data_IF_311512969705
#
_entry.id   IF_311512969705
#
_cell.length_a   1.000
_cell.length_b   1.000
_cell.length_c   1.000
_cell.angle_alpha   90.00
_cell.angle_beta   90.00
_cell.angle_gamma   90.00
#
_symmetry.space_group_name_H-M   'P 1'
#
loop_
_entity.id
_entity.type
_entity.pdbx_description
1 polymer ?
#
# COMPACT_ATOMS: atom_id res chain seq x y z
N UNK A 1 50.83 91.78 5.37
CA UNK A 1 49.69 90.94 5.06
C UNK A 1 50.00 89.70 4.77
N UNK A 2 49.91 88.48 5.95
CA UNK A 2 50.25 87.18 6.09
C UNK A 2 48.66 86.77 5.50
N UNK A 3 48.97 85.92 4.21
CA UNK A 3 47.22 85.02 4.09
C UNK A 3 47.60 83.48 4.50
N UNK A 4 47.01 83.01 5.57
CA UNK A 4 47.02 81.91 6.39
C UNK A 4 46.55 80.56 5.20
N UNK A 5 47.11 80.13 5.71
CA UNK A 5 46.52 78.74 4.13
C UNK A 5 46.13 77.67 5.21
N UNK A 6 44.79 77.38 5.37
CA UNK A 6 43.87 76.38 6.36
C UNK A 6 43.81 74.76 5.47
N UNK A 7 45.12 73.81 5.87
CA UNK A 7 44.75 72.53 5.77
C UNK A 7 43.79 72.04 6.26
N UNK A 8 42.34 71.75 5.73
CA UNK A 8 41.35 70.98 6.44
C UNK A 8 41.56 69.42 5.80
N UNK A 9 42.33 68.54 6.74
CA UNK A 9 41.75 66.71 6.44
C UNK A 9 40.70 67.12 7.20
N UNK A 10 39.77 66.45 6.71
CA UNK A 10 38.37 66.15 7.24
C UNK A 10 38.93 65.05 8.14
N UNK A 11 38.73 64.92 9.66
CA UNK A 11 38.32 62.97 9.64
C UNK A 11 37.55 62.76 9.86
N UNK A 12 38.06 61.61 9.07
CA UNK A 12 36.45 60.46 8.92
C UNK A 12 35.37 60.26 9.94
N UNK A 13 34.33 60.23 10.73
CA UNK A 13 33.79 59.70 11.52
C UNK A 13 33.82 58.56 11.84
N UNK A 14 33.56 58.21 13.29
CA UNK A 14 33.54 56.67 13.49
C UNK A 14 32.25 55.94 12.86
N UNK A 15 31.24 56.92 12.37
CA UNK A 15 30.15 56.47 11.52
C UNK A 15 30.34 55.92 10.14
N UNK A 16 31.27 56.71 9.82
CA UNK A 16 31.99 56.24 8.64
C UNK A 16 32.98 55.09 8.71
N UNK A 17 33.61 54.93 9.28
CA UNK A 17 34.17 53.86 9.51
C UNK A 17 33.13 52.48 10.07
N UNK A 18 32.33 52.61 10.73
CA UNK A 18 31.40 51.13 10.84
C UNK A 18 30.56 51.08 9.60
N UNK A 19 30.42 51.95 8.77
CA UNK A 19 29.67 52.09 7.35
C UNK A 19 30.07 51.42 6.61
N UNK A 20 31.97 51.24 6.33
CA UNK A 20 32.15 50.49 5.80
C UNK A 20 33.15 49.34 6.34
N UNK A 21 33.06 48.89 7.62
CA UNK A 21 33.45 47.41 8.15
C UNK A 21 31.71 46.79 7.70
N UNK A 22 30.57 47.75 8.04
CA UNK A 22 29.49 46.50 7.56
C UNK A 22 29.48 46.19 6.38
N UNK A 23 29.56 47.15 5.23
CA UNK A 23 29.56 46.61 3.52
C UNK A 23 30.56 45.82 2.93
N UNK A 24 31.56 45.19 4.06
CA UNK A 24 32.73 44.60 3.52
C UNK A 24 32.33 43.08 4.69
N UNK A 25 31.31 43.19 5.25
CA UNK A 25 30.95 42.28 6.74
C UNK A 25 30.13 40.72 5.88
N UNK A 26 30.38 39.61 5.51
CA UNK A 26 29.85 38.38 5.17
C UNK A 26 28.14 38.22 5.38
N UNK A 27 27.91 38.59 6.69
CA UNK A 27 26.59 38.73 6.98
C UNK A 27 25.97 39.93 6.33
N UNK A 28 26.76 41.10 5.85
CA UNK A 28 26.08 42.33 5.11
C UNK A 28 25.69 41.36 3.52
N UNK A 29 26.72 40.82 3.00
CA UNK A 29 26.91 40.50 1.61
C UNK A 29 26.01 39.32 1.21
N UNK A 30 25.46 38.25 2.91
CA UNK A 30 24.52 37.28 2.48
C UNK A 30 23.16 37.96 2.62
N UNK A 31 22.90 38.80 3.62
CA UNK A 31 21.43 39.76 3.24
C UNK A 31 21.56 40.20 2.26
N UNK A 32 21.75 40.86 1.48
CA UNK A 32 22.19 41.64 0.38
C UNK A 32 21.72 40.47 -0.48
N UNK A 33 22.50 39.30 -0.65
CA UNK A 33 21.94 38.31 -1.66
C UNK A 33 20.88 37.45 -1.59
N UNK A 34 20.49 37.30 0.23
CA UNK A 34 18.74 37.16 0.52
C UNK A 34 17.97 37.78 -0.39
N UNK A 35 18.02 39.41 0.23
CA UNK A 35 17.14 40.08 -0.33
C UNK A 35 17.30 40.77 -1.91
N UNK A 36 18.51 40.35 -2.77
CA UNK A 36 18.35 39.78 -4.07
C UNK A 36 17.47 39.13 -4.72
N UNK A 37 17.47 38.00 -3.52
CA UNK A 37 17.04 36.15 -3.98
C UNK A 37 15.54 36.86 -3.92
N UNK A 38 14.88 37.30 -3.17
CA UNK A 38 13.83 37.99 -2.42
C UNK A 38 13.07 38.90 -3.64
N UNK A 39 13.86 39.89 -4.19
CA UNK A 39 13.16 40.57 -4.73
C UNK A 39 13.47 39.74 -6.16
N UNK A 40 14.13 39.06 -6.97
CA UNK A 40 13.87 38.61 -8.09
C UNK A 40 12.40 37.40 -8.04
N UNK A 41 12.17 37.04 -6.90
CA UNK A 41 11.56 35.71 -6.01
C UNK A 41 9.85 36.80 -6.96
N UNK A 42 9.73 38.27 -5.89
CA UNK A 42 8.83 38.48 -6.03
C UNK A 42 8.64 39.19 -7.56
N UNK A 43 9.26 39.96 -8.23
CA UNK A 43 9.40 40.18 -9.60
C UNK A 43 8.85 39.06 -10.84
N UNK A 44 9.14 38.01 -10.44
CA UNK A 44 8.91 36.11 -10.91
C UNK A 44 7.21 36.34 -10.84
N UNK A 45 7.08 36.41 -9.71
CA UNK A 45 5.41 36.21 -9.26
C UNK A 45 4.79 37.03 -9.69
N UNK A 46 5.16 38.48 -9.50
CA UNK A 46 4.37 39.22 -9.89
C UNK A 46 3.78 38.98 -11.63
N UNK A 47 5.20 39.48 -12.52
CA UNK A 47 5.04 38.69 -14.08
C UNK A 47 4.59 37.71 -14.51
N UNK A 48 4.04 36.61 -13.17
CA UNK A 48 3.21 35.27 -13.67
C UNK A 48 2.11 35.35 -13.12
N UNK A 49 2.01 36.08 -12.36
CA UNK A 49 0.62 35.83 -11.15
C UNK A 49 -0.97 35.29 -11.87
N UNK A 50 -0.98 35.32 -13.21
CA UNK A 50 -2.31 35.04 -13.49
C UNK A 50 -1.83 33.82 -13.84
N UNK A 51 -1.08 33.42 -14.17
CA UNK A 51 -1.00 32.16 -14.57
C UNK A 51 -1.23 31.06 -13.36
N UNK A 52 -0.21 31.58 -12.33
CA UNK A 52 0.03 31.12 -10.56
C UNK A 52 -1.73 31.07 -10.22
N UNK A 53 -2.62 32.59 -10.52
CA UNK A 53 -3.84 32.30 -9.97
C UNK A 53 -4.59 30.92 -10.95
N UNK A 54 -4.29 30.92 -12.26
CA UNK A 54 -4.89 29.86 -13.09
C UNK A 54 -4.76 28.17 -12.53
N UNK A 55 -3.31 28.14 -12.21
CA UNK A 55 -3.11 27.03 -11.67
C UNK A 55 -3.86 26.65 -10.44
N UNK A 56 -3.59 28.12 -9.70
CA UNK A 56 -4.07 27.70 -8.10
C UNK A 56 -6.12 27.49 -8.65
N UNK A 57 -6.44 28.18 -9.03
CA UNK A 57 -7.59 28.14 -9.52
C UNK A 57 -8.24 26.51 -9.82
N UNK A 58 -7.56 26.04 -11.02
CA UNK A 58 -7.71 24.65 -11.41
C UNK A 58 -7.47 23.23 -10.07
N UNK A 59 -6.14 23.75 -9.42
CA UNK A 59 -6.13 23.11 -7.92
C UNK A 59 -6.81 22.67 -7.10
N UNK A 60 -7.42 23.93 -7.32
CA UNK A 60 -9.07 24.22 -6.06
C UNK A 60 -10.20 23.41 -7.08
N UNK A 61 -10.86 23.29 -7.94
CA UNK A 61 -11.46 22.81 -8.40
C UNK A 61 -11.01 21.44 -8.54
N UNK A 62 -9.87 20.73 -8.67
CA UNK A 62 -9.54 19.33 -8.70
C UNK A 62 -9.75 18.98 -7.42
N UNK A 63 -9.29 19.40 -6.65
CA UNK A 63 -9.86 18.56 -4.85
C UNK A 63 -11.27 18.89 -4.51
N UNK A 64 -12.08 20.17 -5.10
CA UNK A 64 -13.06 20.22 -4.69
C UNK A 64 -14.04 19.73 -5.56
N UNK A 65 -13.83 19.10 -6.54
CA UNK A 65 -14.66 18.45 -7.39
C UNK A 65 -14.26 16.44 -6.50
N UNK A 66 -13.16 16.20 -6.33
CA UNK A 66 -12.70 15.08 -5.81
C UNK A 66 -13.75 15.25 -4.12
N UNK A 67 -13.48 15.82 -3.56
CA UNK A 67 -14.22 15.60 -2.26
C UNK A 67 -15.71 15.57 -2.86
N UNK A 68 -16.22 16.65 -3.41
CA UNK A 68 -17.69 16.68 -4.01
C UNK A 68 -18.03 15.15 -4.30
N UNK A 69 -17.45 14.82 -5.44
CA UNK A 69 -17.27 13.40 -6.21
C UNK A 69 -17.64 12.58 -4.54
N UNK A 70 -16.56 12.01 -3.99
CA UNK A 70 -16.45 11.31 -2.85
C UNK A 70 -17.45 11.46 -1.79
N UNK A 71 -18.15 12.55 -1.50
CA UNK A 71 -18.87 12.77 -0.37
C UNK A 71 -20.46 12.14 -0.97
N UNK A 72 -20.69 13.01 -2.28
CA UNK A 72 -21.99 13.08 -2.60
C UNK A 72 -22.64 11.71 -3.66
N UNK A 73 -21.14 11.38 -3.75
CA UNK A 73 -21.13 10.10 -5.10
C UNK A 73 -20.77 8.89 -4.54
N UNK A 74 -19.62 8.87 -3.76
CA UNK A 74 -19.20 7.13 -3.64
C UNK A 74 -19.72 7.31 -2.09
N UNK A 75 -19.93 8.02 -1.41
CA UNK A 75 -20.18 7.86 -0.18
C UNK A 75 -21.87 6.96 0.26
N UNK A 76 -22.60 7.55 -0.28
CA UNK A 76 -23.63 6.58 -0.40
C UNK A 76 -23.63 4.98 -1.31
N UNK A 77 -23.14 4.82 -2.03
CA UNK A 77 -23.14 4.29 -3.17
C UNK A 77 -22.07 3.05 -2.15
N UNK A 78 -20.86 3.63 -1.69
CA UNK A 78 -20.42 2.65 0.00
C UNK A 78 -21.05 1.81 0.72
N UNK A 79 -22.26 2.83 1.15
CA UNK A 79 -22.99 2.69 2.37
C UNK A 79 -24.02 1.99 1.88
N UNK A 80 -24.77 1.95 0.63
CA UNK A 80 -25.67 1.12 -0.52
C UNK A 80 -25.10 -0.99 0.01
N UNK A 81 -23.89 -0.27 -0.56
CA UNK A 81 -22.80 -1.54 -0.94
C UNK A 81 -22.76 -2.51 0.11
N UNK A 82 -22.37 -1.86 1.10
CA UNK A 82 -22.00 -2.42 2.86
C UNK A 82 -23.53 -3.15 3.05
N UNK A 83 -24.35 -2.11 3.02
CA UNK A 83 -25.88 -2.95 3.33
C UNK A 83 -26.55 -4.07 2.78
N UNK A 84 -26.16 -3.90 1.18
CA UNK A 84 -26.62 -5.41 0.41
C UNK A 84 -25.88 -6.49 0.49
N UNK A 85 -24.28 -6.15 1.17
CA UNK A 85 -23.76 -7.58 1.54
C UNK A 85 -23.69 -7.84 2.47
N UNK A 86 -24.73 -7.29 3.41
CA UNK A 86 -24.89 -7.70 5.03
C UNK A 86 -25.23 -9.66 4.79
N UNK A 87 -26.58 -9.65 3.58
CA UNK A 87 -26.89 -11.21 3.51
C UNK A 87 -25.91 -12.16 3.04
N UNK A 88 -25.41 -12.02 2.12
CA UNK A 88 -24.40 -12.87 1.62
C UNK A 88 -22.89 -12.92 2.33
N UNK A 89 -22.65 -12.46 3.35
CA UNK A 89 -21.54 -12.05 4.71
C UNK A 89 -22.18 -13.69 5.37
N UNK A 90 -23.79 -12.98 5.65
CA UNK A 90 -24.53 -14.41 6.90
C UNK A 90 -24.24 -15.49 5.98
N UNK A 91 -24.76 -15.75 4.91
CA UNK A 91 -24.56 -16.87 4.06
C UNK A 91 -23.65 -17.95 4.04
N UNK A 92 -22.55 -17.03 3.19
CA UNK A 92 -20.85 -17.40 3.42
C UNK A 92 -20.36 -18.07 5.11
N UNK A 93 -20.65 -16.80 5.92
CA UNK A 93 -20.28 -17.32 7.31
C UNK A 93 -20.77 -18.11 8.14
N UNK A 94 -22.00 -19.18 7.66
CA UNK A 94 -23.09 -20.30 7.90
C UNK A 94 -22.36 -21.27 7.14
N UNK A 95 -22.03 -20.81 5.90
CA UNK A 95 -21.20 -21.97 5.38
C UNK A 95 -19.62 -22.61 5.76
N UNK A 96 -18.81 -21.62 6.44
CA UNK A 96 -17.86 -21.49 6.72
C UNK A 96 -17.91 -22.48 8.00
N UNK A 97 -18.95 -22.05 9.19
CA UNK A 97 -18.72 -22.92 10.36
C UNK A 97 -20.16 -24.02 10.18
N UNK A 98 -21.03 -24.16 9.30
CA UNK A 98 -21.78 -25.18 9.37
C UNK A 98 -21.57 -26.77 7.94
N UNK A 99 -22.36 -27.34 7.96
CA UNK A 99 -22.69 -28.63 7.22
C UNK A 99 -23.14 -28.63 6.19
N UNK A 100 -23.75 -27.15 5.46
CA UNK A 100 -24.59 -27.68 4.24
C UNK A 100 -23.89 -26.73 3.46
N UNK A 101 -22.01 -26.86 3.20
CA UNK A 101 -21.50 -25.87 2.80
C UNK A 101 -21.50 -24.91 1.41
N UNK A 102 -21.60 -26.12 0.33
CA UNK A 102 -21.80 -26.28 -1.31
C UNK A 102 -22.93 -24.80 -1.49
N UNK A 103 -23.80 -25.07 -0.67
CA UNK A 103 -25.72 -24.76 -1.20
C UNK A 103 -25.53 -22.97 -0.02
N UNK A 104 -24.73 -22.96 0.73
CA UNK A 104 -24.84 -21.83 1.72
C UNK A 104 -23.84 -20.66 0.68
N UNK A 105 -22.75 -21.27 0.26
CA UNK A 105 -21.52 -20.85 -0.39
C UNK A 105 -22.34 -20.18 -1.73
N UNK A 106 -22.94 -21.38 -2.72
CA UNK A 106 -24.02 -20.87 -3.67
C UNK A 106 -24.53 -19.42 -3.48
N UNK A 107 -25.37 -19.36 -2.48
CA UNK A 107 -26.55 -18.33 -2.07
C UNK A 107 -25.48 -17.40 -1.61
N UNK A 108 -24.43 -17.09 -0.99
CA UNK A 108 -23.86 -16.08 -0.95
C UNK A 108 -23.00 -15.85 -2.32
N UNK A 109 -22.51 -16.41 -3.04
CA UNK A 109 -22.18 -15.87 -4.20
C UNK A 109 -23.25 -15.10 -5.28
N UNK A 110 -24.51 -15.96 -5.48
CA UNK A 110 -25.63 -15.60 -5.97
C UNK A 110 -26.38 -14.81 -5.52
N UNK A 111 -26.57 -14.65 -4.31
CA UNK A 111 -27.25 -14.01 -3.59
C UNK A 111 -28.48 -14.43 -3.10
N UNK A 112 -29.79 -14.60 -2.44
CA UNK A 112 -31.46 -15.02 -2.72
C UNK A 112 -32.35 -13.86 -2.29
N UNK A 113 -33.33 -14.19 -2.49
CA UNK A 113 -34.86 -13.81 -2.29
C UNK A 113 -34.92 -12.04 -2.27
N UNK A 114 -34.24 -12.19 -4.10
CA UNK A 114 -33.85 -10.96 -4.74
C UNK A 114 -32.72 -9.77 -4.02
N UNK A 115 -32.11 -10.33 -3.31
CA UNK A 115 -30.96 -9.76 -2.59
C UNK A 115 -29.68 -10.49 -3.12
N UNK A 116 -28.56 -9.07 -3.18
CA UNK A 116 -27.73 -9.53 -3.75
C UNK A 116 -26.65 -10.49 -4.05
N UNK A 117 -25.84 -11.35 -4.59
CA UNK A 117 -24.66 -12.25 -4.04
C UNK A 117 -23.47 -11.16 -3.93
N UNK A 118 -22.34 -11.82 -3.74
CA UNK A 118 -21.09 -11.07 -3.87
C UNK A 118 -20.52 -10.96 -5.24
N UNK A 119 -21.12 -12.15 -5.94
CA UNK A 119 -20.65 -11.43 -7.57
C UNK A 119 -21.62 -10.20 -8.20
N UNK A 120 -22.89 -10.22 -7.54
CA UNK A 120 -23.20 -9.02 -8.23
C UNK A 120 -23.22 -7.10 -7.50
N UNK A 121 -22.93 -7.85 -5.85
CA UNK A 121 -21.86 -6.78 -5.07
C UNK A 121 -20.61 -6.24 -6.35
N UNK A 122 -19.79 -7.30 -6.73
CA UNK A 122 -18.59 -6.73 -6.73
C UNK A 122 -18.35 -5.77 -8.41
N UNK A 123 -19.39 -6.57 -9.03
CA UNK A 123 -19.78 -6.08 -10.26
C UNK A 123 -20.22 -4.58 -10.01
N UNK A 124 -21.60 -4.27 -9.37
CA UNK A 124 -22.76 -3.26 -9.40
C UNK A 124 -22.01 -1.62 -8.49
N UNK A 125 -21.26 -2.33 -7.21
CA UNK A 125 -20.45 -1.29 -6.86
C UNK A 125 -19.03 -1.65 -6.77
N UNK A 126 -18.37 -1.65 -8.05
CA UNK A 126 -16.76 -1.71 -8.80
C UNK A 126 -16.63 -0.47 -8.60
N UNK A 127 -15.53 -0.40 -7.75
CA UNK A 127 -14.67 0.94 -7.18
C UNK A 127 -15.32 1.18 -5.82
N UNK A 128 -15.77 0.48 -5.29
CA UNK A 128 -16.25 1.03 -3.70
C UNK A 128 -15.84 -0.48 -3.13
N UNK A 129 -14.84 0.06 -1.31
CA UNK A 129 -14.58 -1.03 -0.26
C UNK A 129 -15.25 -2.41 -0.14
N UNK A 130 -16.18 -2.09 0.15
CA UNK A 130 -17.64 -3.25 -0.47
C UNK A 130 -17.72 -4.25 -1.56
N UNK A 131 -17.60 -3.60 -2.79
CA UNK A 131 -17.36 -3.86 -3.99
C UNK A 131 -16.02 -4.72 -3.76
N UNK A 132 -14.74 -4.41 -3.84
CA UNK A 132 -13.08 -4.81 -3.28
C UNK A 132 -13.62 -6.14 -2.41
N UNK A 133 -13.93 -5.81 -1.81
CA UNK A 133 -14.37 -6.60 -0.52
C UNK A 133 -14.67 -7.77 -0.70
N UNK A 134 -16.13 -7.96 -1.96
CA UNK A 134 -16.98 -9.08 -2.21
C UNK A 134 -16.36 -9.95 -3.32
N UNK A 135 -15.11 -9.53 -4.60
CA UNK A 135 -14.64 -10.07 -4.84
C UNK A 135 -13.60 -10.96 -3.85
N UNK A 136 -12.74 -10.53 -2.73
CA UNK A 136 -12.57 -11.33 -1.26
C UNK A 136 -13.31 -12.55 -0.87
N UNK A 137 -14.53 -12.27 -0.68
CA UNK A 137 -15.57 -13.15 -0.46
C UNK A 137 -16.01 -13.95 -1.04
N UNK A 138 -15.90 -13.43 -2.62
CA UNK A 138 -16.81 -14.53 -3.66
C UNK A 138 -15.11 -15.56 -4.04
N UNK A 139 -14.06 -15.13 -4.14
CA UNK A 139 -12.89 -16.01 -4.35
C UNK A 139 -12.85 -16.97 -3.08
N UNK A 140 -13.25 -16.42 -1.68
CA UNK A 140 -12.91 -17.30 -0.86
C UNK A 140 -14.18 -18.52 -0.79
N UNK A 141 -15.36 -17.92 -1.14
CA UNK A 141 -15.82 -18.81 -1.57
C UNK A 141 -16.11 -20.03 -2.35
N UNK A 142 -15.68 -19.70 -3.43
CA UNK A 142 -15.05 -20.11 -4.75
C UNK A 142 -13.95 -21.13 -4.34
N UNK A 143 -13.11 -20.89 -3.90
CA UNK A 143 -11.60 -21.42 -3.17
C UNK A 143 -12.27 -22.92 -1.85
N UNK A 144 -13.10 -22.64 -1.05
CA UNK A 144 -13.94 -23.86 -0.45
C UNK A 144 -15.11 -24.64 -1.26
N UNK A 145 -15.55 -24.10 -2.29
CA UNK A 145 -15.80 -24.95 -3.61
C UNK A 145 -15.10 -25.90 -4.24
N UNK A 146 -14.25 -25.75 -4.43
CA UNK A 146 -12.83 -26.42 -5.42
C UNK A 146 -13.18 -25.51 -7.00
N UNK A 147 -13.71 -24.78 -6.77
CA UNK A 147 -13.74 -23.65 -8.25
C UNK A 147 -12.64 -22.97 -8.19
N UNK A 148 -11.30 -23.60 -8.03
CA UNK A 148 -9.85 -23.05 -8.29
C UNK A 148 -9.48 -22.03 -9.38
N UNK A 149 -10.10 -22.02 -10.65
CA UNK A 149 -10.51 -21.39 -11.55
C UNK A 149 -11.22 -19.87 -11.21
N UNK A 150 -12.18 -19.79 -10.60
CA UNK A 150 -12.97 -18.48 -9.99
C UNK A 150 -12.55 -17.60 -9.14
N UNK A 151 -12.03 -18.79 -8.04
CA UNK A 151 -11.35 -18.29 -6.87
C UNK A 151 -9.64 -17.40 -7.34
N UNK A 152 -8.66 -17.79 -8.04
CA UNK A 152 -7.94 -17.15 -8.65
C UNK A 152 -8.08 -15.90 -8.88
N UNK A 153 -9.15 -15.70 -10.28
CA UNK A 153 -9.77 -14.48 -10.48
C UNK A 153 -10.40 -13.55 -9.33
N UNK A 154 -11.56 -14.28 -8.65
CA UNK A 154 -11.97 -13.05 -7.69
C UNK A 154 -10.69 -12.47 -6.88
N UNK A 155 -10.08 -13.80 -6.05
CA UNK A 155 -8.96 -12.97 -5.14
C UNK A 155 -7.56 -11.91 -6.20
N UNK A 156 -7.49 -12.45 -7.04
CA UNK A 156 -6.53 -11.45 -8.21
C UNK A 156 -7.79 -9.76 -8.05
N UNK A 157 -8.89 -9.78 -8.28
CA UNK A 157 -9.34 -8.67 -8.34
C UNK A 157 -9.46 -7.65 -6.75
N UNK A 158 -9.28 -8.76 -6.12
CA UNK A 158 -9.21 -7.91 -4.56
C UNK A 158 -8.28 -7.18 -4.03
N UNK A 159 -7.78 -5.98 -3.44
CA UNK A 159 -6.41 -4.91 -2.88
C UNK A 159 -6.85 -4.88 -1.90
N UNK A 160 -5.97 -4.82 -0.80
CA UNK A 160 -5.62 -4.66 0.45
C UNK A 160 -4.79 -4.09 0.96
N UNK A 161 -4.38 -3.22 1.92
CA UNK A 161 -3.68 -2.54 2.33
C UNK A 161 -3.60 -3.13 4.05
N UNK A 162 -4.69 -4.01 4.16
CA UNK A 162 -4.64 -4.25 5.37
C UNK A 162 -3.17 -5.41 5.76
N UNK A 163 -2.70 -5.64 7.01
CA UNK A 163 -2.28 -6.87 7.08
C UNK A 163 -2.11 -8.33 7.16
N UNK A 164 -3.33 -8.44 6.98
CA UNK A 164 -3.85 -9.99 7.07
C UNK A 164 -4.26 -10.23 5.52
N UNK A 165 -5.55 -9.63 5.53
CA UNK A 165 -6.11 -9.52 4.10
C UNK A 165 -5.71 -9.72 2.87
N UNK A 166 -4.47 -9.10 2.63
CA UNK A 166 -3.91 -8.94 1.72
C UNK A 166 -3.08 -9.98 1.75
N UNK A 167 -2.21 -10.64 2.08
CA UNK A 167 -1.84 -11.80 2.62
C UNK A 167 -2.40 -13.04 2.12
N UNK A 168 -3.81 -12.79 3.07
CA UNK A 168 -4.41 -14.12 2.93
C UNK A 168 -5.20 -14.74 1.25
N UNK A 169 -5.51 -13.39 0.82
CA UNK A 169 -6.02 -13.52 -0.59
C UNK A 169 -4.59 -14.27 -1.39
N UNK A 170 -3.48 -13.45 -1.04
CA UNK A 170 -2.25 -13.96 -2.23
C UNK A 170 -2.15 -15.38 -1.62
N UNK A 171 -2.26 -15.79 -0.84
CA UNK A 171 -1.87 -17.30 -0.11
C UNK A 171 -3.33 -17.96 -0.64
N UNK A 172 -4.56 -17.70 -0.63
CA UNK A 172 -5.49 -18.00 -1.16
C UNK A 172 -5.22 -18.62 -2.79
N UNK A 173 -4.89 -17.43 -3.48
CA UNK A 173 -4.72 -18.10 -4.97
C UNK A 173 -3.29 -18.89 -5.08
N UNK A 174 -2.75 -18.93 -4.21
CA UNK A 174 -1.50 -20.02 -4.06
C UNK A 174 -2.11 -21.42 -3.86
N UNK A 175 -2.58 -21.16 -2.84
CA UNK A 175 -3.69 -22.48 -2.26
C UNK A 175 -4.48 -22.88 -3.66
N UNK A 176 -4.91 -22.26 -4.03
CA UNK A 176 -6.08 -22.55 -5.59
C UNK A 176 -4.59 -23.41 -6.50
N UNK A 177 -3.60 -22.80 -6.88
CA UNK A 177 -2.84 -23.34 -7.89
C UNK A 177 -1.84 -24.43 -7.63
N UNK A 178 -2.01 -24.81 -6.21
CA UNK A 178 -1.49 -26.22 -5.62
C UNK A 178 -2.75 -27.29 -6.29
N UNK A 179 -3.63 -26.58 -5.69
CA UNK A 179 -4.73 -28.15 -6.25
C UNK A 179 -4.47 -27.64 -7.76
N UNK A 180 -4.60 -26.64 -8.64
CA UNK A 180 -4.10 -27.04 -10.19
C UNK A 180 -3.26 -27.75 -10.82
N UNK A 181 -2.41 -28.22 -9.38
CA UNK A 181 -0.78 -28.54 -9.82
C UNK A 181 -0.13 -27.41 -10.57
N UNK A 182 -0.18 -26.58 -10.34
CA UNK A 182 1.05 -25.61 -11.14
C UNK A 182 1.87 -24.96 -9.86
N UNK A 183 2.45 -26.14 -9.93
CA UNK A 183 3.55 -25.76 -8.29
C UNK A 183 3.91 -24.03 -8.42
N UNK A 184 5.01 -24.00 -9.72
CA UNK A 184 5.87 -22.61 -9.90
C UNK A 184 5.04 -21.30 -9.35
N UNK A 185 3.65 -21.57 -9.91
CA UNK A 185 2.57 -20.34 -9.71
C UNK A 185 1.69 -19.56 -8.33
N UNK A 186 1.94 -21.58 -7.53
CA UNK A 186 1.97 -21.86 -6.22
C UNK A 186 3.01 -20.95 -5.16
N UNK A 187 4.02 -21.13 -5.84
CA UNK A 187 5.30 -20.49 -5.02
C UNK A 187 5.44 -19.59 -4.81
N UNK A 188 5.13 -18.46 -6.14
CA UNK A 188 5.34 -17.49 -6.35
C UNK A 188 4.19 -16.41 -5.48
N UNK A 189 2.88 -17.15 -5.28
CA UNK A 189 2.03 -16.37 -5.07
C UNK A 189 2.19 -17.18 -3.41
N UNK A 190 3.11 -18.05 -3.16
CA UNK A 190 3.30 -17.47 -1.38
C UNK A 190 4.46 -16.76 -0.98
N UNK A 191 5.41 -16.72 -1.32
CA UNK A 191 6.52 -15.65 -1.58
C UNK A 191 6.12 -14.23 -1.74
N UNK A 192 5.17 -13.86 -2.70
CA UNK A 192 4.26 -12.76 -2.76
C UNK A 192 3.43 -12.56 -1.44
N UNK A 193 2.38 -13.25 -0.56
CA UNK A 193 2.30 -13.48 0.44
C UNK A 193 2.69 -13.19 2.11
N UNK A 194 4.02 -13.84 1.83
CA UNK A 194 4.79 -13.84 2.86
C UNK A 194 5.57 -12.42 3.18
N UNK A 195 5.85 -11.81 1.58
CA UNK A 195 6.83 -10.45 1.47
C UNK A 195 5.44 -9.47 2.07
N UNK A 196 4.23 -9.25 1.24
CA UNK A 196 3.59 -8.65 1.13
C UNK A 196 3.26 -7.37 2.39
N UNK A 197 3.01 -8.29 3.56
CA UNK A 197 3.07 -7.22 4.95
C UNK A 197 3.79 -8.13 6.01
N UNK A 198 5.10 -7.87 6.36
CA UNK A 198 5.34 -8.82 7.26
C UNK A 198 4.43 -8.63 9.12
N UNK A 199 4.18 -9.52 9.35
CA UNK A 199 3.56 -9.84 10.04
C UNK A 199 3.86 -11.31 10.99
N UNK A 200 3.56 -11.59 12.31
CA UNK A 200 3.91 -13.00 13.31
C UNK A 200 2.69 -13.78 12.85
N UNK A 201 2.01 -13.39 12.00
CA UNK A 201 0.67 -14.50 11.97
C UNK A 201 0.61 -15.42 10.60
N UNK A 202 0.32 -14.31 9.12
CA UNK A 202 0.73 -14.92 7.60
C UNK A 202 2.52 -14.85 7.03
N UNK A 203 2.96 -14.46 7.78
CA UNK A 203 4.78 -14.27 7.26
C UNK A 203 5.12 -15.54 7.34
N UNK A 204 4.84 -16.49 8.87
CA UNK A 204 5.45 -17.98 8.34
C UNK A 204 4.87 -18.56 8.08
N UNK A 205 3.19 -18.09 8.15
CA UNK A 205 2.65 -19.42 7.81
C UNK A 205 3.41 -19.94 6.11
N UNK A 206 3.11 -18.81 5.47
CA UNK A 206 3.26 -18.29 3.74
C UNK A 206 4.56 -18.67 3.78
N UNK A 207 5.90 -18.34 4.10
CA UNK A 207 7.29 -19.05 4.39
C UNK A 207 7.14 -20.13 4.45
N UNK A 208 6.51 -21.05 5.45
CA UNK A 208 6.75 -22.38 5.24
C UNK A 208 5.93 -22.95 4.18
N UNK A 209 4.58 -22.58 3.43
CA UNK A 209 4.17 -22.83 2.59
C UNK A 209 4.74 -22.77 1.04
N UNK A 210 5.63 -21.56 1.01
CA UNK A 210 6.74 -21.29 -0.27
C UNK A 210 7.88 -22.61 0.07
N UNK A 211 8.45 -22.99 1.37
CA UNK A 211 9.10 -23.64 1.79
C UNK A 211 9.18 -25.55 1.00
N UNK A 212 7.89 -25.51 1.66
CA UNK A 212 7.43 -26.76 1.44
C UNK A 212 7.13 -27.19 -0.54
N UNK A 213 6.98 -25.77 -1.35
CA UNK A 213 6.47 -26.07 -2.71
C UNK A 213 8.09 -25.89 -3.02
N UNK A 214 8.66 -24.76 -2.94
CA UNK A 214 10.04 -24.98 -2.95
C UNK A 214 11.03 -26.40 -3.13
N UNK A 215 10.86 -27.30 -2.07
CA UNK A 215 11.38 -28.54 -2.13
C UNK A 215 10.63 -29.25 -3.07
N UNK A 216 9.35 -29.55 -3.15
CA UNK A 216 8.96 -30.08 -4.35
C UNK A 216 9.39 -29.72 -5.98
N UNK A 217 9.79 -28.36 -5.92
CA UNK A 217 10.47 -27.68 -7.22
C UNK A 217 11.99 -27.73 -7.25
N UNK A 218 12.96 -28.40 -6.26
CA UNK A 218 13.82 -28.61 -6.15
C UNK A 218 14.90 -27.26 -6.10
N UNK A 219 14.06 -26.40 -5.95
CA UNK A 219 14.58 -25.09 -5.20
C UNK A 219 15.08 -24.89 -3.56
N UNK A 220 16.17 -25.65 -3.61
CA UNK A 220 16.48 -26.40 -1.84
C UNK A 220 16.98 -25.47 -1.18
N UNK A 221 18.05 -24.50 -1.86
CA UNK A 221 18.54 -23.24 -0.92
C UNK A 221 17.35 -22.18 -0.69
N UNK A 222 16.62 -21.86 -1.50
CA UNK A 222 15.14 -20.77 -1.01
C UNK A 222 14.36 -21.95 0.21
N UNK A 223 14.31 -22.72 0.07
CA UNK A 223 13.44 -23.35 0.83
C UNK A 223 14.18 -23.32 2.21
N UNK A 224 15.59 -23.76 2.25
CA UNK A 224 16.15 -23.60 3.49
C UNK A 224 16.48 -22.09 4.12
N UNK A 225 16.67 -21.10 3.20
CA UNK A 225 16.56 -19.89 3.32
C UNK A 225 15.17 -19.49 3.93
N UNK A 226 13.94 -19.45 3.73
CA UNK A 226 12.95 -19.43 4.59
C UNK A 226 12.47 -20.48 5.37
N UNK A 227 12.88 -21.79 5.91
CA UNK A 227 12.80 -22.33 7.43
C UNK A 227 13.52 -21.65 8.14
N UNK A 228 14.51 -20.90 7.57
CA UNK A 228 15.82 -20.60 8.53
C UNK A 228 15.26 -19.48 9.06
N UNK A 229 14.53 -18.54 8.14
CA UNK A 229 14.32 -17.35 8.48
C UNK A 229 12.97 -17.35 9.23
N UNK A 230 11.66 -18.77 9.37
CA UNK A 230 10.43 -18.72 10.24
C UNK A 230 11.27 -19.23 11.69
N UNK A 231 12.76 -20.03 11.63
CA UNK A 231 13.16 -20.65 12.98
C UNK A 231 13.84 -19.21 13.78
N UNK A 232 14.58 -18.14 13.30
CA UNK A 232 15.13 -17.17 13.71
C UNK A 232 14.16 -15.98 13.60
N UNK A 233 13.57 -15.55 13.08
CA UNK A 233 12.46 -14.78 13.56
C UNK A 233 10.80 -15.02 13.59
N UNK A 234 10.75 -15.51 13.81
CA UNK A 234 9.12 -16.24 13.86
C UNK A 234 9.43 -17.81 14.80
N UNK A 235 10.08 -17.61 15.71
CA UNK A 235 10.59 -18.57 16.72
C UNK A 235 9.21 -19.26 17.79
N UNK A 236 8.18 -18.15 18.37
CA UNK A 236 6.96 -18.34 18.41
C UNK A 236 5.23 -18.95 17.53
N UNK A 237 5.64 -18.93 16.39
CA UNK A 237 4.80 -19.25 15.50
C UNK A 237 4.56 -20.80 15.33
N UNK A 238 3.47 -21.09 15.30
CA UNK A 238 3.42 -22.56 14.89
C UNK A 238 3.81 -23.56 13.80
N UNK A 239 4.18 -22.65 12.85
CA UNK A 239 5.28 -23.54 11.71
C UNK A 239 6.67 -23.69 12.37
N UNK A 240 7.23 -22.77 13.35
CA UNK A 240 7.86 -23.12 13.83
C UNK A 240 8.91 -24.55 14.66
N UNK A 241 7.69 -24.95 15.24
CA UNK A 241 7.46 -26.18 16.38
C UNK A 241 8.16 -26.87 15.34
N UNK A 242 8.50 -27.94 14.24
CA UNK A 242 8.85 -28.88 13.63
C UNK A 242 9.51 -28.27 12.37
N UNK A 243 10.17 -26.85 12.56
CA UNK A 243 10.79 -26.49 11.04
C UNK A 243 12.51 -26.72 10.68
N UNK A 244 12.97 -28.05 12.18
CA UNK A 244 13.72 -28.04 11.93
C UNK A 244 13.90 -29.71 11.23
N UNK A 245 13.02 -30.13 11.08
CA UNK A 245 12.78 -31.48 10.21
C UNK A 245 12.93 -30.89 8.53
N UNK A 246 12.10 -29.80 8.58
CA UNK A 246 11.91 -29.00 7.18
C UNK A 246 13.63 -28.47 6.34
N UNK A 247 14.47 -28.16 7.49
CA UNK A 247 15.34 -27.49 7.50
C UNK A 247 16.41 -28.64 6.95
N UNK A 248 16.34 -29.81 7.94
CA UNK A 248 17.53 -31.35 7.56
C UNK A 248 17.12 -31.84 6.27
N UNK A 249 15.86 -31.80 5.86
CA UNK A 249 15.13 -32.31 4.35
C UNK A 249 15.60 -31.59 3.37
N UNK A 250 15.74 -29.88 3.77
CA UNK A 250 16.37 -29.81 2.36
C UNK A 250 17.63 -29.26 2.53
N UNK A 251 18.59 -29.60 3.28
CA UNK A 251 20.10 -29.62 3.55
C UNK A 251 20.36 -30.66 2.92
N UNK A 252 19.77 -32.02 3.11
CA UNK A 252 20.10 -33.43 2.86
C UNK A 252 19.57 -33.78 1.36
N UNK A 253 18.90 -32.87 0.99
CA UNK A 253 18.45 -32.98 -1.03
C UNK A 253 18.93 -31.53 -1.52
N UNK A 254 19.95 -30.60 -0.93
CA UNK A 254 20.87 -29.67 -1.51
C UNK A 254 22.39 -30.47 -1.77
N UNK A 255 22.63 -31.49 -1.08
CA UNK A 255 24.08 -31.79 -1.10
C UNK A 255 24.35 -33.15 -2.12
#
# INVERSE_FOLDING_TARGET
MATYKKRGGKPTTKAEKETSIEDESTTASIVSSLDGGASRTEEWVIKNQKYIFIIVILAAVLVLGSLGFSKFVQGPKESQATNDMFQSQQYFDQAVNGTSKDSLFTLSLNGADGKYGFLDIADVYSGTNAGNLANYYAGMAYLNMKDYSNAVTYLNAFSSDDDVLGPVAKGGIGDAFVQLEQLEDAYDYYVQAAQLKSNNYTTPMYLYKAGVIGLKLENYNKSLEFFNQIKSEFSSSTEAKDIDVFIGKAEAASN
#
